data_IF_356207793390
#
_entry.id   IF_356207793390
#
_cell.length_a   1.000
_cell.length_b   1.000
_cell.length_c   1.000
_cell.angle_alpha   90.00
_cell.angle_beta   90.00
_cell.angle_gamma   90.00
#
_symmetry.space_group_name_H-M   'P 1'
#
loop_
_entity.id
_entity.type
_entity.pdbx_description
1 polymer ?
#
# COMPACT_ATOMS: atom_id res chain seq x y z
N UNK A 1 4.88 -23.28 -8.57
CA UNK A 1 3.84 -22.20 -8.99
C UNK A 1 4.17 -20.54 -8.90
N UNK A 2 4.48 -19.94 -10.14
CA UNK A 2 4.59 -19.11 -10.13
C UNK A 2 3.92 -18.08 -10.42
N UNK A 3 3.81 -16.26 -10.58
CA UNK A 3 2.72 -15.51 -10.67
C UNK A 3 3.32 -14.96 -12.35
N UNK A 4 2.24 -14.63 -12.81
CA UNK A 4 2.32 -13.39 -14.26
C UNK A 4 2.74 -12.21 -13.77
N UNK A 5 3.69 -11.45 -14.65
CA UNK A 5 3.45 -9.80 -14.45
C UNK A 5 2.03 -9.28 -13.95
N UNK A 6 0.99 -9.54 -14.43
CA UNK A 6 -0.34 -9.36 -15.16
C UNK A 6 -1.01 -9.98 -13.90
N UNK A 7 -0.84 -10.68 -13.14
CA UNK A 7 -1.12 -11.18 -12.11
C UNK A 7 -0.58 -10.05 -10.77
N UNK A 8 0.74 -10.13 -10.87
CA UNK A 8 1.07 -8.98 -9.54
C UNK A 8 0.91 -7.79 -9.81
N UNK A 9 0.54 -6.96 -11.18
CA UNK A 9 0.00 -5.46 -11.65
C UNK A 9 -1.42 -5.54 -10.82
N UNK A 10 -1.99 -6.60 -11.16
CA UNK A 10 -3.58 -6.57 -10.45
C UNK A 10 -3.59 -6.40 -8.94
N UNK A 11 -2.44 -7.24 -8.44
CA UNK A 11 -3.00 -7.38 -6.92
C UNK A 11 -2.19 -5.85 -6.48
N UNK A 12 -0.84 -5.47 -7.11
CA UNK A 12 -0.25 -4.07 -6.55
C UNK A 12 -1.02 -2.85 -6.77
N UNK A 13 -2.41 -3.08 -8.24
CA UNK A 13 -2.82 -2.04 -8.12
C UNK A 13 -3.96 -1.83 -6.92
N UNK A 14 -4.55 -3.02 -6.40
CA UNK A 14 -5.56 -3.41 -5.40
C UNK A 14 -4.77 -2.71 -4.01
N UNK A 15 -3.54 -3.00 -3.97
CA UNK A 15 -2.58 -2.28 -2.84
C UNK A 15 -2.47 -1.10 -2.91
N UNK A 16 -2.07 -0.67 -4.05
CA UNK A 16 -1.75 0.64 -3.97
C UNK A 16 -3.69 1.68 -3.61
N UNK A 17 -4.51 1.33 -4.09
CA UNK A 17 -5.72 1.65 -4.13
C UNK A 17 -6.58 1.95 -2.21
N UNK A 18 -6.16 0.66 -2.04
CA UNK A 18 -6.46 0.01 -0.69
C UNK A 18 -5.54 1.19 1.03
N UNK A 19 -3.92 0.99 0.29
CA UNK A 19 -2.91 1.28 1.22
C UNK A 19 -3.44 3.01 1.79
N UNK A 20 -3.23 3.44 0.14
CA UNK A 20 -3.09 4.99 0.27
C UNK A 20 -4.49 5.70 0.56
N UNK A 21 -5.43 5.42 -0.88
CA UNK A 21 -6.86 5.41 -0.44
C UNK A 21 -7.90 5.46 0.72
N UNK A 22 -7.86 4.43 0.79
CA UNK A 22 -9.14 3.23 1.96
C UNK A 22 -8.84 3.49 3.17
N UNK A 23 -7.41 2.53 3.67
CA UNK A 23 -7.09 2.74 4.95
C UNK A 23 -6.65 3.19 5.77
N UNK A 24 -6.28 4.15 5.35
CA UNK A 24 -5.33 5.02 6.54
C UNK A 24 -6.15 5.66 7.42
N UNK A 25 -7.79 6.22 7.13
CA UNK A 25 -8.18 6.84 8.68
C UNK A 25 -8.35 5.68 9.52
N UNK A 26 -8.64 3.96 9.02
CA UNK A 26 -8.63 2.96 9.84
C UNK A 26 -7.31 2.88 11.09
N UNK A 27 -6.07 3.15 10.48
CA UNK A 27 -5.02 3.11 11.30
C UNK A 27 -4.54 4.27 11.97
N UNK A 28 -5.49 5.47 11.97
CA UNK A 28 -5.09 6.85 12.58
C UNK A 28 -5.78 6.17 14.02
N UNK A 29 -6.74 5.61 14.27
CA UNK A 29 -7.48 5.22 15.93
C UNK A 29 -7.11 3.81 16.18
N UNK A 30 -5.83 3.00 15.22
CA UNK A 30 -5.13 1.59 16.48
C UNK A 30 -5.05 1.89 17.30
N UNK A 31 -5.40 0.59 18.45
CA UNK A 31 -5.16 0.59 19.38
C UNK A 31 -3.67 0.27 20.04
N UNK A 32 -2.81 0.58 20.86
CA UNK A 32 -1.60 0.63 21.20
C UNK A 32 -1.31 -1.03 20.85
N UNK A 33 -0.08 -1.58 20.20
CA UNK A 33 0.51 -2.78 20.22
C UNK A 33 2.15 -2.56 19.41
N UNK A 34 2.59 -3.33 20.50
CA UNK A 34 4.28 -3.53 20.23
C UNK A 34 4.54 -3.69 18.69
N UNK A 35 5.71 -2.78 18.12
CA UNK A 35 6.19 -3.08 16.86
C UNK A 35 7.34 -4.88 16.89
N UNK A 36 6.40 -5.21 15.41
CA UNK A 36 7.40 -6.86 15.95
C UNK A 36 8.27 -6.47 14.32
N UNK A 37 9.37 -7.18 14.35
CA UNK A 37 10.23 -7.26 13.10
C UNK A 37 10.70 -6.13 13.25
N UNK A 38 11.62 -5.60 12.13
CA UNK A 38 12.45 -4.54 11.53
C UNK A 38 11.91 -3.64 10.22
N UNK A 39 10.94 -4.50 9.88
CA UNK A 39 10.63 -3.66 8.23
C UNK A 39 9.55 -2.85 8.70
N UNK A 40 8.75 -2.56 10.06
CA UNK A 40 8.29 -0.94 10.19
C UNK A 40 6.98 -1.58 10.87
N UNK A 41 6.18 -0.79 11.55
CA UNK A 41 4.58 -1.16 11.55
C UNK A 41 3.89 0.11 10.86
N UNK A 42 2.57 -0.32 11.14
CA UNK A 42 1.77 0.68 10.47
C UNK A 42 0.80 1.88 11.98
N UNK A 43 1.66 1.47 12.55
CA UNK A 43 1.17 2.52 13.99
C UNK A 43 1.10 4.51 13.39
N UNK A 44 0.02 5.13 13.86
CA UNK A 44 0.37 6.60 13.34
C UNK A 44 1.59 7.11 14.66
N UNK A 45 1.70 6.72 15.21
CA UNK A 45 2.38 6.77 16.42
C UNK A 45 3.84 6.35 16.04
N UNK A 46 3.87 5.95 15.50
CA UNK A 46 5.23 5.19 15.13
C UNK A 46 6.04 5.42 13.69
N UNK A 47 6.09 4.07 13.18
CA UNK A 47 7.07 3.90 11.51
C UNK A 47 6.07 4.84 10.44
N UNK A 48 4.76 4.82 10.59
CA UNK A 48 4.00 5.09 9.36
C UNK A 48 2.95 6.18 9.81
N UNK A 49 3.47 7.05 9.28
CA UNK A 49 3.02 8.90 9.32
C UNK A 49 2.14 8.85 8.63
N UNK A 50 0.92 9.12 7.82
CA UNK A 50 0.25 9.68 6.86
C UNK A 50 -1.21 10.16 7.38
N UNK A 51 -1.73 11.35 6.29
CA UNK A 51 -2.90 12.10 5.83
C UNK A 51 -3.86 10.49 5.73
N UNK A 52 -4.93 10.85 6.53
CA UNK A 52 -6.13 10.18 6.75
C UNK A 52 -7.10 10.38 4.92
N UNK A 53 -6.65 11.45 4.33
CA UNK A 53 -7.40 12.10 3.44
C UNK A 53 -6.38 11.83 2.07
N UNK A 54 -5.37 11.10 2.16
CA UNK A 54 -4.55 10.99 1.47
C UNK A 54 -4.72 9.88 -0.18
N UNK A 55 -4.20 10.99 -1.41
CA UNK A 55 -4.78 10.02 -2.47
C UNK A 55 -3.74 9.08 -3.36
N UNK A 56 -4.03 7.96 -3.90
CA UNK A 56 -3.42 6.99 -4.51
C UNK A 56 -2.42 7.60 -5.72
N UNK A 57 -3.40 8.91 -7.05
CA UNK A 57 -3.15 9.02 -8.03
C UNK A 57 -2.10 8.97 -8.33
N UNK A 58 -0.65 9.58 -7.73
CA UNK A 58 0.84 9.71 -8.14
C UNK A 58 1.44 7.90 -8.04
N UNK A 59 0.55 7.04 -7.60
CA UNK A 59 0.89 5.65 -7.17
C UNK A 59 0.16 4.89 -8.72
N UNK A 60 -0.55 5.30 -8.99
CA UNK A 60 -1.70 4.47 -9.86
C UNK A 60 -0.89 5.47 -11.33
N UNK A 61 -0.53 6.62 -11.42
CA UNK A 61 0.55 6.94 -12.58
C UNK A 61 1.44 5.77 -12.89
N UNK A 62 2.30 6.07 -11.59
CA UNK A 62 3.12 5.00 -12.20
C UNK A 62 2.90 3.19 -12.63
N UNK A 63 2.24 2.88 -11.95
CA UNK A 63 1.75 1.78 -12.35
C UNK A 63 1.13 1.32 -13.58
N UNK A 64 0.57 2.26 -14.46
CA UNK A 64 0.70 2.64 -15.86
C UNK A 64 1.98 2.11 -16.59
N UNK A 65 2.56 2.67 -16.17
CA UNK A 65 3.92 2.31 -17.26
C UNK A 65 4.83 0.65 -16.84
N UNK A 66 4.05 0.21 -16.22
CA UNK A 66 4.64 -0.87 -15.99
C UNK A 66 3.68 -1.67 -17.27
N UNK A 67 4.60 -2.79 -17.93
CA UNK A 67 3.91 -3.69 -18.99
C UNK A 67 3.35 -5.09 -18.45
N UNK A 68 2.09 -5.38 -19.08
CA UNK A 68 1.30 -6.53 -18.46
C UNK A 68 1.99 -7.86 -18.87
N UNK A 69 3.39 -8.16 -19.46
CA UNK A 69 3.99 -9.19 -19.71
C UNK A 69 5.51 -8.79 -20.13
N UNK A 70 6.39 -10.12 -19.45
CA UNK A 70 7.47 -9.59 -19.48
C UNK A 70 7.69 -9.53 -21.11
N UNK A 71 8.41 -8.51 -21.42
CA UNK A 71 9.40 -8.73 -22.70
C UNK A 71 10.07 -9.18 -23.44
#
# INVERSE_FOLDING_TARGET
HQYTLSEIKYWLEIFIHRFYKTSQYKRSCVPNSPKVGSGGSLSPRGDYRAPSDSEETPWMEDLQNIPDENM
#
